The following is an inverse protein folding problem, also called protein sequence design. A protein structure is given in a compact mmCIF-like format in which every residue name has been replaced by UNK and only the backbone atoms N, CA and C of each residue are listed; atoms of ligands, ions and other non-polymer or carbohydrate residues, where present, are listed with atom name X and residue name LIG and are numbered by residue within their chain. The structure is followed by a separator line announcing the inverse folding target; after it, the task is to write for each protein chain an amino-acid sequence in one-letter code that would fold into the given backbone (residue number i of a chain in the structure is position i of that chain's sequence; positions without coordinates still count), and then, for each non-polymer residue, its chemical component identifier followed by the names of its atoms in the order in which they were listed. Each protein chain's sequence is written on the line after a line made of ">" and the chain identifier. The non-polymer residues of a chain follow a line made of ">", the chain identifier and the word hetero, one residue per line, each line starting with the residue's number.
data_IF_052457216627
#
_entry.id   IF_052457216627
#
_cell.length_a   1.000
_cell.length_b   1.000
_cell.length_c   1.000
_cell.angle_alpha   90.00
_cell.angle_beta   90.00
_cell.angle_gamma   90.00
#
_symmetry.space_group_name_H-M   'P 1'
#
loop_
_entity.id
_entity.type
_entity.pdbx_description
1 polymer ?
#
# COMPACT_ATOMS: atom_id res chain seq x y z
N UNK A 1 4.62 -18.91 9.79
CA UNK A 1 3.58 -18.39 8.90
C UNK A 1 4.67 -17.85 7.66
N UNK A 2 4.90 -17.89 6.40
CA UNK A 2 5.70 -17.62 5.37
C UNK A 2 4.96 -16.42 4.35
N UNK A 3 6.02 -15.03 4.12
CA UNK A 3 5.18 -14.60 3.21
C UNK A 3 5.18 -14.75 2.21
N UNK A 4 4.14 -14.51 0.64
CA UNK A 4 3.81 -15.03 -0.59
C UNK A 4 5.24 -14.97 -1.03
N UNK A 5 5.76 -16.01 -1.50
CA UNK A 5 7.06 -15.78 -2.52
C UNK A 5 6.82 -14.83 -3.41
N UNK A 6 6.10 -14.74 -4.21
CA UNK A 6 5.62 -13.69 -5.17
C UNK A 6 5.60 -12.05 -4.93
N UNK A 7 5.33 -11.99 -3.98
CA UNK A 7 6.06 -10.74 -2.75
C UNK A 7 7.31 -10.41 -2.91
N UNK A 8 7.92 -11.60 -2.55
CA UNK A 8 9.40 -11.14 -2.06
C UNK A 8 10.14 -11.35 -3.41
N UNK A 9 9.37 -12.07 -4.42
CA UNK A 9 10.06 -11.76 -6.12
C UNK A 9 9.85 -10.84 -6.52
N UNK A 10 8.82 -9.73 -6.30
CA UNK A 10 7.92 -8.69 -7.07
C UNK A 10 8.77 -7.31 -5.98
N UNK A 11 8.97 -7.32 -4.77
CA UNK A 11 9.52 -6.30 -4.04
C UNK A 11 11.43 -6.33 -4.02
N UNK A 12 11.93 -5.50 -4.60
CA UNK A 12 13.79 -5.47 -4.62
C UNK A 12 14.20 -5.33 -3.31
N UNK A 13 13.49 -5.18 -2.01
CA UNK A 13 14.56 -4.93 -1.08
C UNK A 13 13.12 -5.36 0.48
N UNK A 14 13.90 -5.69 1.24
CA UNK A 14 13.00 -6.26 2.04
C UNK A 14 12.85 -5.03 2.74
N UNK A 15 11.43 -4.70 3.74
CA UNK A 15 11.62 -3.68 4.97
C UNK A 15 12.71 -3.53 6.16
N UNK A 16 13.52 -2.31 6.16
CA UNK A 16 14.56 -1.97 6.29
C UNK A 16 13.96 -2.13 8.27
N UNK A 17 15.73 -2.67 9.07
CA UNK A 17 15.25 -2.67 10.45
C UNK A 17 15.32 -1.81 10.71
N UNK A 18 15.55 -0.95 10.41
CA UNK A 18 15.66 0.69 11.25
C UNK A 18 14.42 1.32 11.24
N UNK A 19 13.51 0.91 9.73
CA UNK A 19 11.98 1.09 9.87
C UNK A 19 10.94 0.36 10.99
N UNK A 20 11.65 -1.39 11.81
CA UNK A 20 10.61 -1.89 12.41
C UNK A 20 10.70 -1.31 13.41
N UNK A 21 11.99 -0.87 13.79
CA UNK A 21 12.76 0.26 15.42
C UNK A 21 11.58 1.02 15.47
N UNK A 22 11.17 1.93 14.66
CA UNK A 22 10.08 3.62 14.57
C UNK A 22 9.08 2.29 14.46
N UNK A 23 8.61 1.89 13.72
CA UNK A 23 7.55 1.67 14.33
C UNK A 23 7.11 0.86 15.54
N UNK A 24 7.88 0.12 16.24
CA UNK A 24 7.37 -0.13 17.76
C UNK A 24 7.73 1.12 18.73
N UNK A 25 9.17 2.24 18.43
CA UNK A 25 9.07 3.36 19.41
C UNK A 25 7.87 3.74 19.22
N UNK A 26 6.85 4.17 17.55
CA UNK A 26 5.54 4.73 17.35
C UNK A 26 4.87 4.24 17.20
N UNK A 27 4.11 3.25 17.72
CA UNK A 27 2.69 2.65 17.88
C UNK A 27 1.35 3.36 17.34
N UNK A 28 1.43 4.66 17.90
CA UNK A 28 0.56 6.14 17.79
C UNK A 28 0.45 6.31 16.25
N UNK A 29 1.38 6.28 15.88
CA UNK A 29 1.69 7.39 14.57
C UNK A 29 1.39 5.89 13.90
N UNK A 30 1.99 4.53 14.06
CA UNK A 30 1.63 3.75 13.02
C UNK A 30 0.69 3.08 12.78
N UNK A 31 -0.28 3.60 13.91
CA UNK A 31 -1.68 3.32 13.69
C UNK A 31 -2.84 4.39 12.83
N UNK A 32 -2.58 5.48 13.20
CA UNK A 32 -3.05 6.89 12.87
C UNK A 32 -2.98 6.63 11.01
N UNK A 33 -1.36 6.46 10.64
CA UNK A 33 -1.41 6.54 9.49
C UNK A 33 -1.65 5.60 8.86
N UNK A 34 -1.89 4.19 9.10
CA UNK A 34 -2.48 2.84 8.72
C UNK A 34 -3.75 2.96 8.07
N UNK A 35 -4.29 3.87 9.25
CA UNK A 35 -5.72 4.54 9.27
C UNK A 35 -6.41 5.39 7.97
N UNK A 36 -5.44 6.17 7.86
CA UNK A 36 -5.25 6.95 6.73
C UNK A 36 -4.72 6.48 5.33
N UNK A 37 -4.25 5.33 5.26
CA UNK A 37 -3.43 4.60 4.27
C UNK A 37 -5.20 3.89 3.85
N UNK A 38 -5.78 3.08 4.29
CA UNK A 38 -6.53 2.29 4.14
C UNK A 38 -7.67 3.75 3.13
N UNK A 39 -8.18 4.62 3.87
CA UNK A 39 -8.63 5.58 3.41
C UNK A 39 -8.12 6.14 2.11
N UNK A 40 -6.98 6.61 2.17
CA UNK A 40 -6.27 7.06 0.64
C UNK A 40 -6.59 6.01 -0.22
N UNK A 41 -6.38 4.65 -0.05
CA UNK A 41 -6.54 3.25 -0.93
C UNK A 41 -7.71 3.44 -1.36
N UNK A 42 -9.11 3.36 -0.56
CA UNK A 42 -9.98 3.85 -1.11
C UNK A 42 -10.85 4.96 -1.71
N UNK A 43 -9.73 5.64 -1.36
CA UNK A 43 -10.01 7.45 -2.26
C UNK A 43 -9.54 7.56 -3.83
N UNK A 44 -8.44 6.69 -3.91
CA UNK A 44 -7.28 6.20 -4.96
C UNK A 44 -8.44 5.63 -5.78
N UNK A 45 -8.98 4.68 -5.31
CA UNK A 45 -10.06 3.31 -6.14
C UNK A 45 -11.69 4.37 -6.79
N UNK A 46 -12.12 4.86 -6.07
CA UNK A 46 -13.24 6.46 -6.52
C UNK A 46 -12.52 6.75 -7.25
N UNK A 47 -11.66 7.75 -7.28
CA UNK A 47 -10.90 8.57 -8.19
C UNK A 47 -11.14 7.64 -9.63
N UNK A 48 -10.15 6.60 -9.33
CA UNK A 48 -10.24 5.62 -10.71
C UNK A 48 -11.67 5.53 -11.37
N UNK A 49 -12.59 4.99 -10.58
CA UNK A 49 -13.82 4.68 -10.80
C UNK A 49 -14.39 6.19 -11.33
N UNK A 50 -14.57 7.24 -11.21
CA UNK A 50 -14.92 8.50 -11.35
C UNK A 50 -14.33 9.02 -13.08
N UNK A 51 -13.57 8.35 -13.23
CA UNK A 51 -12.44 8.62 -13.95
C UNK A 51 -12.82 7.75 -15.47
N UNK A 52 -12.98 6.76 -15.32
CA UNK A 52 -12.94 5.26 -16.49
C UNK A 52 -14.22 5.03 -16.57
N UNK A 53 -14.98 5.49 -16.68
CA UNK A 53 -16.63 5.28 -16.74
C UNK A 53 -17.04 4.70 -17.98
N UNK A 54 -16.21 4.48 -19.20
CA UNK A 54 -15.90 3.48 -20.27
C UNK A 54 -15.48 2.20 -20.11
N UNK A 55 -15.16 1.57 -18.60
CA UNK A 55 -14.83 0.50 -18.38
C UNK A 55 -15.53 -0.72 -17.23
N UNK A 56 -16.14 -0.97 -17.49
CA UNK A 56 -17.06 -1.71 -16.89
C UNK A 56 -16.68 -2.78 -16.06
N UNK A 57 -15.79 -3.15 -16.25
CA UNK A 57 -14.81 -4.59 -15.31
C UNK A 57 -14.00 -3.60 -14.20
N UNK A 58 -13.39 -2.84 -14.62
CA UNK A 58 -12.54 -1.65 -13.87
C UNK A 58 -13.60 -1.54 -12.52
N UNK A 59 -14.61 -0.56 -13.38
CA UNK A 59 -15.31 0.35 -12.03
C UNK A 59 -15.68 -0.67 -11.02
N UNK A 60 -16.41 -1.84 -11.42
CA UNK A 60 -16.88 -3.01 -10.07
C UNK A 60 -15.76 -3.37 -9.51
N UNK A 61 -14.18 -3.87 -9.97
CA UNK A 61 -13.29 -4.11 -9.35
C UNK A 61 -12.94 -3.28 -8.40
N UNK A 62 -13.00 -1.87 -8.82
CA UNK A 62 -12.44 -0.53 -7.77
C UNK A 62 -13.61 -0.45 -6.84
N UNK A 63 -15.22 -0.89 -6.83
CA UNK A 63 -16.35 -0.50 -6.43
C UNK A 63 -15.71 -1.98 -4.84
N UNK A 64 -15.31 -2.72 -5.89
CA UNK A 64 -15.67 -3.81 -4.59
C UNK A 64 -13.98 -3.45 -3.63
N UNK A 65 -12.67 -2.85 -4.21
CA UNK A 65 -11.50 -2.58 -3.47
C UNK A 65 -11.79 -1.65 -2.57
N UNK A 66 -12.77 -0.72 -3.31
CA UNK A 66 -13.25 0.84 -2.03
C UNK A 66 -13.98 0.58 -1.26
N UNK A 67 -14.68 -0.56 -1.05
CA UNK A 67 -15.64 -1.42 0.12
C UNK A 67 -14.66 -1.67 0.92
N UNK A 68 -13.72 -2.75 0.59
CA UNK A 68 -12.85 -3.37 1.52
C UNK A 68 -12.09 -2.54 2.32
N UNK A 69 -11.06 -1.53 1.54
CA UNK A 69 -10.47 -0.87 2.29
C UNK A 69 -11.12 0.43 3.34
N UNK A 70 -12.03 0.48 3.36
CA UNK A 70 -13.26 1.07 4.25
C UNK A 70 -13.52 0.42 5.48
N UNK A 71 -13.47 -0.90 5.47
CA UNK A 71 -14.36 -1.92 6.38
C UNK A 71 -12.39 -1.73 7.09
N UNK A 72 -10.97 -2.25 6.53
CA UNK A 72 -10.12 -2.01 6.59
C UNK A 72 -9.67 -0.98 8.03
N UNK A 73 -10.18 0.29 7.34
CA UNK A 73 -10.30 1.65 7.94
C UNK A 73 -11.01 1.76 9.33
N UNK A 74 -12.12 1.29 8.94
CA UNK A 74 -12.98 0.96 10.29
C UNK A 74 -12.34 0.51 11.33
N UNK A 75 -11.76 -0.96 10.84
CA UNK A 75 -11.16 -2.06 12.16
C UNK A 75 -9.89 -1.80 12.43
N UNK A 76 -9.12 -0.60 11.88
CA UNK A 76 -7.50 0.15 12.69
C UNK A 76 -8.58 1.34 13.43
N UNK A 77 -9.79 1.87 13.31
CA UNK A 77 -10.02 2.94 13.59
C UNK A 77 -10.90 2.24 15.48
N UNK A 78 -11.70 1.01 14.83
CA UNK A 78 -11.89 0.23 16.59
C UNK A 78 -10.68 0.14 17.12
N UNK A 79 -9.72 -0.34 16.17
CA UNK A 79 -8.40 -0.62 17.02
C UNK A 79 -7.89 0.41 18.02
N UNK A 80 -7.77 1.27 17.10
CA UNK A 80 -7.13 2.98 17.95
C UNK A 80 -8.02 3.52 19.26
N UNK A 81 -9.07 3.36 19.04
CA UNK A 81 -10.26 3.27 20.39
C UNK A 81 -9.71 2.40 21.47
N UNK A 82 -9.70 1.12 21.00
CA UNK A 82 -9.68 0.15 22.32
C UNK A 82 -8.14 0.84 22.99
N UNK A 83 -7.29 0.93 22.13
CA UNK A 83 -6.04 1.51 22.73
C UNK A 83 -5.77 2.79 23.30
N UNK A 84 -6.56 4.04 23.24
CA UNK A 84 -6.85 5.22 23.54
C UNK A 84 -6.03 5.93 22.51
N UNK A 85 -5.97 5.81 21.60
CA UNK A 85 -4.94 6.26 20.32
C UNK A 85 -5.89 7.73 19.82
N UNK A 86 -5.85 8.89 19.98
CA UNK A 86 -6.45 10.20 19.36
C UNK A 86 -6.49 9.57 18.05
N UNK A 87 -7.52 10.12 16.96
CA UNK A 87 -7.42 9.90 15.59
C UNK A 87 -7.00 11.54 15.02
N UNK A 88 -5.79 12.22 15.00
CA UNK A 88 -5.49 13.49 14.57
C UNK A 88 -4.71 13.60 13.25
N UNK A 89 -4.55 14.68 12.69
CA UNK A 89 -3.90 14.53 11.00
C UNK A 89 -2.64 14.48 11.32
N UNK A 90 -1.98 13.75 10.70
CA UNK A 90 -0.61 13.59 10.55
C UNK A 90 -0.57 13.96 8.47
N UNK A 91 1.00 14.21 8.47
CA UNK A 91 1.45 15.02 6.92
C UNK A 91 1.32 13.14 6.18
N UNK A 92 1.16 13.56 5.16
CA UNK A 92 1.12 12.23 4.40
C UNK A 92 2.65 11.69 3.86
N UNK A 93 3.38 10.36 3.85
CA UNK A 93 4.69 9.73 3.77
C UNK A 93 5.29 10.63 1.95
N UNK A 94 6.30 10.60 1.84
CA UNK A 94 7.06 10.55 0.36
C UNK A 94 6.51 9.45 -0.39
N UNK A 95 6.63 8.60 0.07
CA UNK A 95 6.79 6.96 -0.59
C UNK A 95 5.56 7.15 -1.79
N UNK A 96 4.37 7.28 -1.54
CA UNK A 96 3.18 7.56 -3.07
C UNK A 96 3.99 8.29 -3.75
N UNK A 97 4.17 9.81 -3.47
CA UNK A 97 4.60 10.76 -4.00
C UNK A 97 5.83 10.66 -5.02
N UNK A 98 6.56 9.73 -4.66
CA UNK A 98 7.87 9.80 -5.07
C UNK A 98 7.49 8.69 -6.29
N UNK A 99 6.75 7.64 -6.31
CA UNK A 99 5.85 7.03 -6.94
C UNK A 99 5.48 7.50 -8.48
N UNK A 100 4.17 8.39 -7.75
CA UNK A 100 3.25 9.11 -8.78
C UNK A 100 4.21 10.07 -9.74
N UNK A 101 5.11 10.81 -9.04
CA UNK A 101 5.95 11.59 -10.23
C UNK A 101 6.63 10.94 -11.49
N UNK A 102 6.54 9.74 -11.59
CA UNK A 102 6.74 8.82 -12.90
C UNK A 102 5.74 8.38 -13.34
N UNK A 103 4.40 8.29 -13.26
CA UNK A 103 3.16 8.19 -14.25
C UNK A 103 3.20 8.94 -14.90
N UNK A 104 2.89 8.58 -16.61
CA UNK A 104 2.53 8.85 -17.52
C UNK A 104 1.33 9.58 -17.81
N UNK A 105 1.48 11.10 -18.25
CA UNK A 105 0.33 11.71 -18.40
C UNK A 105 -0.65 11.28 -19.32
N UNK A 106 -0.63 10.82 -20.37
CA UNK A 106 -1.54 10.14 -21.32
C UNK A 106 -1.88 8.84 -21.48
N UNK A 107 -3.12 8.94 -21.51
CA UNK A 107 -4.21 7.84 -21.79
C UNK A 107 -3.51 6.35 -22.77
N UNK A 108 -3.36 5.25 -22.86
CA UNK A 108 -3.84 4.32 -21.83
C UNK A 108 -2.41 4.58 -20.39
N UNK A 109 -1.80 4.77 -20.60
CA UNK A 109 -0.19 4.77 -19.89
C UNK A 109 -0.44 5.44 -18.44
N UNK A 110 -1.39 6.44 -18.73
CA UNK A 110 -1.73 6.69 -16.95
C UNK A 110 -2.30 6.01 -16.17
N UNK A 111 -3.89 5.37 -17.04
CA UNK A 111 -4.14 4.53 -16.21
C UNK A 111 -2.96 3.30 -15.68
N UNK A 112 -2.89 2.32 -16.48
CA UNK A 112 -1.28 1.20 -16.58
C UNK A 112 -0.75 1.59 -15.76
N UNK A 113 -0.07 3.06 -15.31
CA UNK A 113 0.70 3.32 -14.35
C UNK A 113 0.36 3.11 -13.03
N UNK A 114 -0.83 4.09 -12.44
CA UNK A 114 -1.33 4.12 -11.61
C UNK A 114 -1.54 3.12 -10.45
N UNK A 115 -2.27 1.72 -11.92
CA UNK A 115 -2.59 0.88 -11.18
C UNK A 115 -1.21 -0.64 -10.87
N UNK A 116 -0.13 -0.06 -11.62
CA UNK A 116 1.26 -0.48 -11.47
C UNK A 116 1.85 0.19 -9.77
N UNK A 117 1.62 1.53 -9.46
CA UNK A 117 2.10 2.05 -8.92
C UNK A 117 0.53 1.28 -7.45
N UNK A 118 -0.32 1.18 -7.14
CA UNK A 118 -1.27 0.61 -6.60
C UNK A 118 -0.83 -0.69 -6.35
N UNK A 119 -0.35 -1.81 -7.00
CA UNK A 119 0.15 -2.95 -6.99
C UNK A 119 1.26 -3.04 -6.24
N UNK A 120 2.38 -1.97 -6.48
CA UNK A 120 3.59 -1.93 -5.95
C UNK A 120 3.11 -1.30 -3.88
N UNK A 121 2.22 -0.43 -3.79
CA UNK A 121 1.77 0.05 -2.86
C UNK A 121 1.17 -0.91 -1.49
N UNK A 122 0.10 -1.86 -2.59
CA UNK A 122 -0.25 -3.18 -1.44
C UNK A 122 1.36 -4.32 -1.59
N UNK A 123 1.81 -4.29 -2.08
CA UNK A 123 2.55 -5.55 -2.10
C UNK A 123 3.37 -4.73 -0.83
N UNK A 124 4.01 -3.70 -0.80
CA UNK A 124 4.77 -3.41 0.07
C UNK A 124 3.84 -3.25 1.68
N UNK A 125 2.70 -2.99 1.47
CA UNK A 125 2.09 -3.06 3.12
C UNK A 125 1.89 -4.05 3.43
N UNK A 126 1.19 -5.39 2.56
CA UNK A 126 1.65 -6.97 2.69
C UNK A 126 3.15 -7.80 3.42
N UNK A 127 4.14 -6.88 2.65
CA UNK A 127 5.37 -7.33 3.14
C UNK A 127 5.33 -6.71 4.84
N UNK A 128 5.28 -5.42 5.10
CA UNK A 128 5.31 -4.45 6.12
C UNK A 128 4.96 -5.19 7.03
N UNK A 129 3.37 -5.51 7.14
CA UNK A 129 2.28 -6.14 7.89
C UNK A 129 3.65 -7.87 8.28
N UNK A 130 3.55 -8.37 7.85
CA UNK A 130 4.20 -9.40 7.99
C UNK A 130 5.12 -9.73 8.60
N UNK A 131 6.43 -9.00 7.94
CA UNK A 131 7.87 -8.32 9.09
C UNK A 131 7.42 -7.66 10.25
N UNK A 132 6.57 -6.84 10.52
CA UNK A 132 6.10 -6.14 11.93
C UNK A 132 5.51 -7.25 12.99
N UNK A 133 4.49 -7.64 12.39
CA UNK A 133 3.29 -8.60 13.18
C UNK A 133 4.42 -9.33 14.58
N UNK A 134 5.41 -10.55 14.24
CA UNK A 134 6.30 -11.14 15.28
C UNK A 134 6.39 -10.01 16.70
N UNK A 135 6.93 -8.87 16.04
CA UNK A 135 7.38 -7.97 17.22
C UNK A 135 5.83 -7.07 18.13
N UNK A 136 4.78 -7.08 17.22
CA UNK A 136 3.70 -6.57 18.39
C UNK A 136 3.13 -7.73 19.37
N UNK A 137 2.36 -7.07 20.34
CA UNK A 137 1.57 -7.86 21.14
C UNK A 137 0.30 -8.73 20.43
N UNK A 138 -0.08 -9.48 20.94
CA UNK A 138 -0.82 -10.94 20.36
C UNK A 138 -1.99 -10.00 19.39
N UNK A 139 -3.13 -9.16 20.01
CA UNK A 139 -4.28 -8.64 19.48
C UNK A 139 -3.64 -7.93 18.11
N UNK A 140 -2.41 -6.68 17.93
CA UNK A 140 -2.01 -6.20 16.56
C UNK A 140 -1.31 -6.91 15.87
N UNK A 141 -0.45 -8.13 16.59
CA UNK A 141 0.02 -9.48 15.30
C UNK A 141 -1.30 -10.41 14.50
N UNK A 142 -1.91 -10.66 15.67
CA UNK A 142 -3.49 -11.12 14.88
C UNK A 142 -4.32 -10.45 13.59
N UNK A 143 -4.47 -9.28 13.96
CA UNK A 143 -4.78 -8.16 13.26
C UNK A 143 -4.02 -7.63 11.61
N UNK A 144 -2.81 -7.53 11.81
CA UNK A 144 -1.86 -7.43 10.64
C UNK A 144 -1.28 -8.72 10.15
N UNK A 145 -1.61 -9.85 10.43
CA UNK A 145 -1.66 -11.20 9.98
C UNK A 145 -2.69 -11.63 9.45
N UNK A 146 -3.91 -10.81 9.96
CA UNK A 146 -5.28 -11.16 9.21
C UNK A 146 -5.32 -10.26 7.41
N UNK A 147 -4.66 -8.64 7.60
CA UNK A 147 -4.89 -8.26 6.63
C UNK A 147 -4.05 -8.86 5.46
N UNK A 148 -2.93 -10.08 5.64
CA UNK A 148 -2.36 -10.03 4.79
C UNK A 148 -2.77 -11.24 3.32
N UNK A 149 -3.67 -11.79 3.69
CA UNK A 149 -4.52 -12.36 2.37
C UNK A 149 -5.09 -11.00 1.79
N UNK A 150 -6.10 -10.39 2.28
CA UNK A 150 -6.72 -9.11 1.39
C UNK A 150 -5.53 -8.05 0.41
N UNK A 151 -4.50 -7.81 1.12
CA UNK A 151 -3.61 -6.93 0.64
C UNK A 151 -2.56 -7.86 -0.78
N UNK A 152 -2.61 -8.99 -0.38
CA UNK A 152 -1.64 -9.93 -1.31
C UNK A 152 -3.02 -9.99 -2.38
N UNK A 153 -4.16 -10.10 -2.68
CA UNK A 153 -5.07 -10.31 -3.07
C UNK A 153 -5.43 -9.26 -3.94
N UNK A 154 -5.36 -8.23 -3.16
CA UNK A 154 -5.31 -6.57 -3.70
C UNK A 154 -3.83 -5.96 -5.00
N UNK A 155 -2.86 -6.27 -4.26
CA UNK A 155 -1.56 -7.18 -5.09
C UNK A 155 -1.97 -7.03 -6.56
N UNK A 156 -2.43 -8.33 -6.62
CA UNK A 156 -2.61 -9.16 -7.41
C UNK A 156 -3.87 -8.75 -8.15
N UNK A 157 -4.75 -8.05 -8.29
CA UNK A 157 -5.86 -7.58 -8.41
C UNK A 157 -5.11 -6.09 -9.50
N UNK A 158 -4.34 -5.13 -8.80
CA UNK A 158 -3.92 -3.75 -9.15
C UNK A 158 -3.08 -4.51 -10.56
N UNK A 159 -2.28 -5.64 -10.09
CA UNK A 159 -1.26 -6.09 -11.33
C UNK A 159 -1.76 -6.69 -12.43
N UNK A 160 -3.32 -7.46 -12.29
CA UNK A 160 -3.98 -8.01 -13.73
C UNK A 160 -4.75 -6.87 -13.78
N UNK A 161 -5.14 -6.19 -13.35
CA UNK A 161 -6.26 -4.52 -14.10
C UNK A 161 -5.21 -4.01 -14.77
N UNK A 162 -3.57 -3.63 -14.44
CA UNK A 162 -2.59 -3.09 -15.07
C UNK A 162 -2.43 -3.67 -16.65
N UNK A 163 -2.69 -5.22 -16.77
CA UNK A 163 -1.83 -6.15 -17.84
C UNK A 163 -3.14 -5.87 -18.60
N UNK A 164 -4.48 -6.45 -18.09
CA UNK A 164 -5.74 -5.73 -19.06
C UNK A 164 -6.07 -4.77 -19.80
N UNK A 165 -5.36 -3.25 -19.25
CA UNK A 165 -5.68 -2.42 -20.00
C UNK A 165 -4.43 -1.69 -20.73
N UNK A 166 -3.34 -2.40 -20.49
CA UNK A 166 -2.17 -2.40 -21.04
C UNK A 166 -2.19 -2.45 -22.91
N UNK A 167 -1.95 -1.93 -23.95
CA UNK A 167 -1.21 -2.15 -24.96
C UNK A 167 -0.66 -3.43 -25.37
N UNK A 168 0.57 -2.80 -24.29
CA UNK A 168 1.94 -3.59 -24.75
C UNK A 168 1.73 -4.19 -23.14
N UNK A 169 2.81 -5.63 -23.22
CA UNK A 169 3.95 -6.43 -22.30
C UNK A 169 4.12 -5.17 -20.99
N UNK A 170 3.66 -5.17 -19.83
CA UNK A 170 3.49 -4.28 -18.89
C UNK A 170 5.29 -4.52 -17.79
N UNK A 171 5.84 -5.46 -18.61
CA UNK A 171 7.11 -5.90 -17.41
C UNK A 171 8.39 -4.94 -17.46
N UNK A 172 8.59 -4.20 -18.53
CA UNK A 172 9.47 -2.93 -18.37
C UNK A 172 9.01 -1.48 -17.15
N UNK A 173 7.97 -1.55 -17.53
CA UNK A 173 7.59 -0.86 -16.29
C UNK A 173 6.81 -1.30 -15.05
N UNK A 174 6.99 -2.29 -15.06
CA UNK A 174 6.87 -2.88 -13.47
C UNK A 174 8.25 -2.62 -12.87
N UNK A 175 9.49 -3.47 -13.57
CA UNK A 175 10.82 -3.72 -13.48
C UNK A 175 10.69 -1.80 -12.90
N UNK A 176 10.67 -1.15 -13.99
CA UNK A 176 10.94 0.67 -13.92
C UNK A 176 10.47 1.10 -11.87
N UNK A 177 9.15 0.56 -12.16
CA UNK A 177 8.44 1.22 -11.11
C UNK A 177 9.21 -0.23 -9.31
N UNK A 178 9.77 -0.81 -10.03
CA UNK A 178 10.22 -1.77 -8.68
C UNK A 178 11.73 -0.96 -8.38
N UNK A 179 12.22 -0.45 -9.13
CA UNK A 179 13.61 0.21 -8.71
C UNK A 179 13.13 1.52 -7.59
N UNK A 180 12.34 2.27 -8.49
CA UNK A 180 11.88 3.69 -8.06
C UNK A 180 11.44 2.92 -6.22
N UNK A 181 9.98 2.23 -6.20
CA UNK A 181 10.26 1.51 -4.76
C UNK A 181 10.90 1.29 -4.16
N UNK A 182 11.81 0.47 -4.41
CA UNK A 182 13.07 0.04 -3.70
C UNK A 182 13.89 1.49 -3.52
N UNK A 183 14.28 2.29 -4.16
CA UNK A 183 14.96 3.79 -3.97
C UNK A 183 14.08 4.37 -2.65
N UNK A 184 12.48 4.44 -2.95
CA UNK A 184 11.53 5.04 -2.17
C UNK A 184 11.50 4.35 -0.51
N UNK A 185 11.72 3.19 -0.35
CA UNK A 185 11.81 2.20 0.87
C UNK A 185 13.44 2.75 1.59
N UNK A 186 14.32 2.40 0.57
CA UNK A 186 15.69 2.95 1.23
C UNK A 186 15.91 4.33 1.42
N UNK A 187 15.76 5.60 0.79
CA UNK A 187 15.63 6.52 1.30
C UNK A 187 15.38 6.70 2.72
N UNK A 188 16.35 7.63 3.38
CA UNK A 188 15.74 8.34 4.77
C UNK A 188 14.59 8.92 4.32
N UNK A 189 13.65 9.27 5.25
CA UNK A 189 12.73 10.34 5.85
C UNK A 189 12.84 10.83 7.06
N UNK A 190 12.02 12.21 7.18
CA UNK A 190 12.20 12.83 8.67
C UNK A 190 10.98 12.17 9.57
N UNK A 191 9.98 11.42 8.61
CA UNK A 191 8.75 11.56 9.84
C UNK A 191 8.32 10.07 9.44
N UNK A 192 8.29 9.50 10.30
CA UNK A 192 8.07 8.08 10.66
C UNK A 192 6.25 7.77 9.93
N UNK A 193 6.50 7.16 9.11
CA UNK A 193 5.08 7.11 8.52
C UNK A 193 5.03 5.23 7.79
N UNK A 194 3.38 4.86 7.43
CA UNK A 194 3.07 2.95 7.59
C UNK A 194 4.32 2.35 6.27
N UNK A 195 4.41 3.84 4.86
CA UNK A 195 5.11 4.00 4.11
C UNK A 195 6.37 4.51 3.68
N UNK A 196 7.42 4.95 4.98
CA UNK A 196 8.63 6.09 5.27
C UNK A 196 9.38 5.33 4.77
N UNK A 197 10.38 5.42 4.13
CA UNK A 197 11.76 5.14 4.40
C UNK A 197 12.15 4.80 5.51
N UNK A 198 13.64 3.87 5.04
CA UNK A 198 14.84 3.52 5.81
C UNK A 198 14.91 3.98 7.37
N UNK A 199 14.94 4.99 7.22
CA UNK A 199 15.30 6.00 8.60
C UNK A 199 14.23 6.94 8.65
N UNK A 200 13.25 7.28 9.67
CA UNK A 200 12.57 8.36 9.92
C UNK A 200 13.00 9.33 10.97
#
# INVERSE_FOLDING_TARGET
>A
MSLLPEIESFLLCPTPQAWLDQALEHPEILLIDHANCEKKAAGTALTLLFRHVDKETLQYKLSRLAREELRHFEQVAELMKKRGVIYRQISASLYAQRLHVHIRKNEPGRLVDTLIVGAYIEARSCERFFRLAPYLDQELNSFYVSLLESESRHYQDYLNMARQYADDPIDERVSFFAEIERQAILTPDKEFRFHSGAAA
#
